data_IF_407035491180
#
_entry.id   IF_407035491180
#
_cell.length_a   1.000
_cell.length_b   1.000
_cell.length_c   1.000
_cell.angle_alpha   90.00
_cell.angle_beta   90.00
_cell.angle_gamma   90.00
#
_symmetry.space_group_name_H-M   'P 1'
#
loop_
_entity.id
_entity.type
_entity.pdbx_description
1 polymer ?
#
# COMPACT_ATOMS: atom_id res chain seq x y z
N UNK A 1 12.41 -6.81 -1.13
CA UNK A 1 12.45 -7.71 0.48
C UNK A 1 11.95 -9.23 -0.17
N UNK A 2 13.34 -10.30 -0.36
CA UNK A 2 13.04 -11.37 -0.61
C UNK A 2 11.91 -12.65 0.41
N UNK A 3 10.89 -13.49 -0.03
CA UNK A 3 10.37 -13.91 1.01
C UNK A 3 9.37 -13.23 1.95
N UNK A 4 8.96 -12.47 2.29
CA UNK A 4 7.85 -11.43 2.76
C UNK A 4 6.48 -11.94 2.77
N UNK A 5 5.73 -11.63 3.94
CA UNK A 5 4.33 -11.90 3.56
C UNK A 5 3.83 -10.15 3.43
N UNK A 6 3.36 -9.95 2.24
CA UNK A 6 2.87 -8.43 1.50
C UNK A 6 1.55 -7.89 1.90
N UNK A 7 1.53 -7.40 2.76
CA UNK A 7 -0.15 -6.83 2.53
C UNK A 7 -0.09 -5.43 1.59
N UNK A 8 -1.11 -5.00 0.74
CA UNK A 8 -0.94 -4.29 0.05
C UNK A 8 -2.53 -3.47 -0.07
N UNK A 9 -2.51 -2.26 0.21
CA UNK A 9 -3.69 -1.58 -0.05
C UNK A 9 -3.37 -0.16 0.44
N UNK A 10 -4.18 0.90 0.47
CA UNK A 10 -4.41 2.32 0.66
C UNK A 10 -4.17 2.51 2.52
N UNK A 11 -4.29 1.76 2.96
CA UNK A 11 -4.35 1.64 4.39
C UNK A 11 -5.02 2.74 4.92
N UNK A 12 -5.96 3.92 4.03
CA UNK A 12 -6.36 4.91 4.88
C UNK A 12 -6.92 4.87 6.33
N UNK A 13 -6.62 5.28 7.11
CA UNK A 13 -7.18 5.64 8.48
C UNK A 13 -7.07 4.06 9.62
N UNK A 14 -6.17 3.55 9.06
CA UNK A 14 -5.86 2.35 10.00
C UNK A 14 -7.13 1.49 10.80
N UNK A 15 -7.84 1.41 10.48
CA UNK A 15 -9.07 0.40 11.12
C UNK A 15 -9.19 -0.79 11.48
N UNK A 16 -9.95 -1.26 12.39
CA UNK A 16 -9.93 -2.55 12.90
C UNK A 16 -9.88 -3.88 11.75
N UNK A 17 -10.29 -3.42 10.52
CA UNK A 17 -9.87 -4.40 9.32
C UNK A 17 -8.42 -4.77 8.80
N UNK A 18 -7.90 -2.84 8.35
CA UNK A 18 -6.29 -3.28 8.58
C UNK A 18 -5.73 -3.64 9.23
N UNK A 19 -5.85 -3.78 10.74
CA UNK A 19 -5.10 -4.17 11.73
C UNK A 19 -4.78 -5.51 11.33
N UNK A 20 -6.45 -6.18 11.23
CA UNK A 20 -6.25 -7.91 10.90
C UNK A 20 -5.52 -8.23 10.15
N UNK A 21 -5.41 -7.65 8.52
CA UNK A 21 -4.84 -8.01 7.46
C UNK A 21 -3.06 -7.94 7.76
N UNK A 22 -2.39 -6.66 8.26
CA UNK A 22 -1.30 -6.27 8.79
C UNK A 22 -0.74 -7.10 10.02
N UNK A 23 -1.30 -7.96 11.01
CA UNK A 23 -0.96 -8.75 11.61
C UNK A 23 -0.40 -9.92 11.41
N UNK A 24 -0.72 -10.38 9.80
CA UNK A 24 -0.09 -11.22 9.35
C UNK A 24 1.27 -10.83 7.99
N UNK A 25 1.61 -9.76 8.21
CA UNK A 25 2.47 -8.86 7.31
C UNK A 25 3.46 -8.71 7.92
N UNK A 26 4.95 -9.20 7.07
CA UNK A 26 6.06 -8.44 7.18
C UNK A 26 6.65 -6.81 6.68
N UNK A 27 5.73 -6.91 5.30
CA UNK A 27 5.78 -5.93 4.40
C UNK A 27 4.68 -5.09 4.32
N UNK A 28 4.54 -3.79 4.01
CA UNK A 28 3.55 -3.21 3.02
C UNK A 28 3.83 -2.45 1.87
N UNK A 29 2.51 -2.79 0.91
CA UNK A 29 2.53 -2.10 -0.34
C UNK A 29 1.03 -0.89 -0.36
N UNK A 30 1.81 0.00 -0.33
CA UNK A 30 1.12 1.24 -0.38
C UNK A 30 1.24 2.59 -1.20
N UNK A 31 -0.11 3.25 -1.65
CA UNK A 31 0.14 4.13 -2.58
C UNK A 31 0.05 5.54 -1.81
N UNK A 32 1.08 6.63 -3.07
CA UNK A 32 0.77 8.04 -2.77
C UNK A 32 1.23 8.26 -4.23
N UNK A 33 0.16 9.82 -4.17
CA UNK A 33 -1.23 10.14 -3.32
C UNK A 33 -2.09 9.09 -3.48
N UNK A 34 -3.34 9.55 -2.30
CA UNK A 34 -3.87 8.25 -2.03
C UNK A 34 -4.51 8.15 -3.53
N UNK A 35 -5.09 6.66 -4.12
CA UNK A 35 -5.43 6.37 -5.61
C UNK A 35 -6.81 7.58 -5.61
N UNK A 36 -7.53 7.03 -4.80
CA UNK A 36 -9.05 8.59 -4.82
C UNK A 36 -8.85 9.71 -5.24
N UNK A 37 -7.40 10.25 -4.84
CA UNK A 37 -7.13 11.64 -5.45
C UNK A 37 -6.67 11.57 -6.93
N UNK A 38 -6.03 10.48 -7.59
CA UNK A 38 -5.44 10.71 -8.54
C UNK A 38 -6.59 10.16 -9.81
N UNK A 39 -8.01 9.11 -9.13
CA UNK A 39 -9.14 9.07 -9.97
C UNK A 39 -10.14 10.30 -9.85
N UNK A 40 -9.86 11.04 -8.92
CA UNK A 40 -10.53 12.30 -9.39
C UNK A 40 -12.00 11.61 -8.36
N UNK A 41 -12.41 11.18 -7.53
CA UNK A 41 -12.65 10.75 -7.13
C UNK A 41 -12.80 11.29 -5.79
N UNK A 42 -11.88 11.95 -4.95
CA UNK A 42 -12.08 12.98 -4.21
C UNK A 42 -11.08 14.25 -4.01
N UNK A 43 -11.64 15.31 -3.95
CA UNK A 43 -10.42 16.39 -3.50
C UNK A 43 -9.88 16.68 -2.89
N UNK A 44 -8.84 15.87 -1.86
CA UNK A 44 -7.82 16.25 -0.89
C UNK A 44 -8.53 15.88 0.19
N UNK A 45 -9.58 16.22 0.88
CA UNK A 45 -10.04 16.86 2.06
C UNK A 45 -10.44 15.83 3.09
N UNK A 46 -10.33 14.26 2.49
CA UNK A 46 -10.59 13.35 3.28
C UNK A 46 -9.37 12.04 3.80
N UNK A 47 -8.33 12.59 3.39
CA UNK A 47 -7.12 11.46 3.71
C UNK A 47 -7.00 11.51 5.04
N UNK A 48 -7.27 9.95 5.81
CA UNK A 48 -7.32 10.19 7.61
C UNK A 48 -6.34 9.85 8.03
N UNK A 49 -5.15 9.35 7.59
CA UNK A 49 -3.93 8.60 7.58
C UNK A 49 -3.22 9.45 6.65
N UNK A 50 -2.04 10.76 6.96
CA UNK A 50 -1.64 11.36 6.15
C UNK A 50 -0.15 10.15 5.77
N UNK A 51 0.62 10.70 4.90
CA UNK A 51 1.87 9.22 4.34
C UNK A 51 2.87 9.59 5.57
N UNK A 52 2.90 10.68 6.30
CA UNK A 52 3.85 10.05 7.25
C UNK A 52 3.77 10.09 8.36
N UNK A 53 2.12 9.69 8.87
CA UNK A 53 1.49 9.35 9.98
C UNK A 53 0.93 8.05 9.77
N UNK A 54 1.18 7.42 8.52
CA UNK A 54 0.71 6.05 8.40
C UNK A 54 2.16 5.31 8.53
N UNK A 55 3.50 5.88 8.02
CA UNK A 55 4.74 5.60 8.09
C UNK A 55 5.22 5.41 9.30
N UNK A 56 4.54 6.01 10.35
CA UNK A 56 4.98 6.01 11.71
C UNK A 56 4.39 4.87 12.47
N UNK A 57 3.27 4.62 11.66
CA UNK A 57 2.23 3.84 12.03
C UNK A 57 2.62 1.88 11.83
N UNK A 58 3.22 2.01 10.79
CA UNK A 58 3.83 0.73 10.28
C UNK A 58 5.23 0.96 11.06
N UNK A 59 6.12 1.67 10.84
CA UNK A 59 7.29 1.64 11.62
C UNK A 59 7.28 1.53 13.32
N UNK A 60 6.05 1.48 14.00
CA UNK A 60 5.60 1.20 15.26
C UNK A 60 5.03 -0.32 15.04
N UNK A 61 4.45 -0.86 14.10
CA UNK A 61 3.98 -1.66 14.28
C UNK A 61 5.16 -3.40 13.81
N UNK A 62 6.46 -2.46 13.42
CA UNK A 62 7.91 -3.56 13.09
C UNK A 62 7.10 -3.65 11.14
N UNK A 63 6.67 -2.83 10.65
CA UNK A 63 6.11 -3.59 9.06
C UNK A 63 7.01 -2.44 8.40
N UNK A 64 7.51 -3.08 6.96
CA UNK A 64 8.14 -2.37 6.40
C UNK A 64 7.56 -1.77 5.55
N UNK A 65 7.24 -0.53 4.77
CA UNK A 65 6.22 0.09 4.08
C UNK A 65 7.41 0.32 2.43
N UNK A 66 6.31 0.01 1.58
CA UNK A 66 6.82 0.53 0.52
C UNK A 66 5.68 1.62 0.29
N UNK A 67 6.16 2.65 0.06
CA UNK A 67 4.87 3.79 -0.80
C UNK A 67 4.88 4.08 -2.12
N UNK A 68 4.54 3.09 -3.13
CA UNK A 68 4.17 2.60 -4.20
C UNK A 68 4.01 4.79 -4.66
N UNK A 69 3.94 5.25 -6.10
CA UNK A 69 3.96 6.18 -6.70
C UNK A 69 2.69 6.42 -7.26
N UNK A 70 1.33 6.25 -6.78
CA UNK A 70 0.10 6.32 -7.57
C UNK A 70 0.61 7.11 -8.97
N UNK A 71 0.33 6.67 -10.09
CA UNK A 71 -0.21 7.78 -10.79
C UNK A 71 -0.86 7.28 -12.42
N UNK A 72 -1.17 8.13 -13.54
CA UNK A 72 -2.34 7.68 -14.00
C UNK A 72 -1.54 6.44 -14.99
N UNK A 73 -0.33 6.20 -15.03
CA UNK A 73 0.17 5.01 -15.15
C UNK A 73 0.06 3.78 -14.93
N UNK A 74 0.13 4.12 -13.42
CA UNK A 74 -0.40 2.92 -12.34
C UNK A 74 -1.77 2.44 -12.82
N UNK A 75 -2.50 3.67 -11.99
CA UNK A 75 -4.06 3.58 -12.80
C UNK A 75 -4.49 2.51 -13.67
N UNK A 76 -3.91 2.85 -15.06
CA UNK A 76 -4.51 2.24 -16.14
C UNK A 76 -3.38 1.30 -16.66
N UNK A 77 -2.84 0.58 -15.61
CA UNK A 77 -1.73 -0.78 -15.54
C UNK A 77 -2.59 -1.89 -15.80
N UNK A 78 -3.12 -2.77 -16.70
CA UNK A 78 -3.46 -4.24 -16.57
C UNK A 78 -3.17 -5.13 -15.46
N UNK A 79 -3.51 -5.88 -14.52
CA UNK A 79 -3.19 -6.69 -13.39
C UNK A 79 -2.07 -7.19 -13.79
N UNK A 80 -1.94 -7.66 -14.63
CA UNK A 80 -0.95 -8.95 -14.89
C UNK A 80 0.44 -8.43 -15.43
N UNK A 81 0.58 -7.11 -15.43
CA UNK A 81 1.42 -6.14 -15.73
C UNK A 81 1.83 -5.43 -14.61
N UNK A 82 0.76 -5.35 -13.59
CA UNK A 82 1.29 -4.54 -12.36
C UNK A 82 2.11 -5.76 -11.59
N UNK A 83 1.46 -7.26 -11.76
CA UNK A 83 2.11 -8.34 -11.17
C UNK A 83 3.63 -8.37 -11.41
N UNK A 84 3.90 -8.36 -12.87
CA UNK A 84 5.27 -8.88 -13.21
C UNK A 84 5.97 -7.13 -12.97
N UNK A 85 5.88 -6.26 -13.18
CA UNK A 85 6.75 -4.88 -12.85
C UNK A 85 6.71 -4.64 -11.53
N UNK A 86 5.41 -4.89 -10.39
CA UNK A 86 5.87 -4.49 -8.97
C UNK A 86 5.65 -5.37 -8.19
N UNK A 87 5.39 -6.23 -8.66
CA UNK A 87 5.36 -7.39 -7.40
C UNK A 87 6.96 -8.41 -7.78
N UNK A 88 6.89 -8.89 -9.01
CA UNK A 88 7.80 -9.17 -8.79
C UNK A 88 9.60 -8.65 -8.81
N UNK A 89 9.46 -7.48 -8.33
CA UNK A 89 10.77 -6.62 -7.97
C UNK A 89 10.74 -7.16 -6.19
N UNK A 90 9.37 -7.17 -6.04
CA UNK A 90 9.51 -6.90 -4.55
C UNK A 90 9.83 -8.32 -4.15
N UNK A 91 8.89 -9.45 -4.53
CA UNK A 91 9.74 -10.88 -4.55
C UNK A 91 8.85 -11.22 -3.10
N UNK A 92 7.42 -10.89 -3.22
CA UNK A 92 6.66 -11.39 -1.71
C UNK A 92 6.87 -13.25 -1.95
N UNK A 93 6.56 -13.87 -0.50
CA UNK A 93 6.17 -15.43 -0.85
C UNK A 93 5.07 -15.37 -0.95
N UNK A 94 4.13 -14.53 -0.12
CA UNK A 94 2.80 -14.53 -0.35
C UNK A 94 2.33 -13.30 -0.09
N UNK A 95 0.90 -13.16 -0.39
CA UNK A 95 0.51 -11.80 -0.40
C UNK A 95 -1.02 -11.74 0.15
N UNK A 96 -1.13 -10.77 1.03
CA UNK A 96 -1.93 -11.13 2.36
C UNK A 96 -3.38 -10.17 2.40
#
# INVERSE_FOLDING_TARGET
>A
MKGCNLAMGSFDGIHMGHRKILAFADSVLTFTPHPRIVLGIERGRFILTPDEEKKRIFDEMGIDAIFLKFDEKIAQMEPVEFVEKVLMDIKPSRVV
#
